data_IF_906887533458
#
_entry.id   IF_906887533458
#
_cell.length_a   1.000
_cell.length_b   1.000
_cell.length_c   1.000
_cell.angle_alpha   90.00
_cell.angle_beta   90.00
_cell.angle_gamma   90.00
#
_symmetry.space_group_name_H-M   'P 1'
#
loop_
_entity.id
_entity.type
_entity.pdbx_description
1 polymer ?
#
# COMPACT_ATOMS: atom_id res chain seq x y z
N UNK A 1 4.37 11.97 8.92
CA UNK A 1 4.20 10.86 9.56
C UNK A 1 5.42 10.31 9.59
N UNK A 2 6.44 10.09 8.42
CA UNK A 2 7.81 9.79 8.71
C UNK A 2 8.46 10.41 9.29
N UNK A 3 8.84 11.66 9.76
CA UNK A 3 9.60 12.09 10.71
C UNK A 3 9.06 12.37 12.09
N UNK A 4 7.87 11.77 12.18
CA UNK A 4 7.25 10.96 13.73
C UNK A 4 7.99 9.92 13.99
N UNK A 5 8.20 8.76 12.60
CA UNK A 5 8.86 8.20 13.27
C UNK A 5 10.38 7.81 13.54
N UNK A 6 10.87 8.42 12.66
CA UNK A 6 12.45 8.97 12.96
C UNK A 6 12.70 9.76 14.04
N UNK A 7 11.62 10.50 14.87
CA UNK A 7 11.84 10.82 16.31
C UNK A 7 11.69 9.92 17.34
N UNK A 8 11.19 8.59 17.45
CA UNK A 8 10.84 7.56 18.15
C UNK A 8 9.43 7.67 18.76
N UNK A 9 8.58 8.46 17.38
CA UNK A 9 7.08 8.29 17.12
C UNK A 9 6.61 6.72 16.69
N UNK A 10 4.99 7.15 16.57
CA UNK A 10 4.60 5.49 15.86
C UNK A 10 4.07 6.15 14.90
N UNK A 11 3.59 5.23 13.57
CA UNK A 11 2.89 5.41 12.61
C UNK A 11 1.54 5.91 12.90
N UNK A 12 0.50 5.27 14.04
CA UNK A 12 -0.98 5.14 14.13
C UNK A 12 -0.69 5.02 16.29
N UNK A 13 -1.39 6.22 16.78
CA UNK A 13 -1.68 5.63 18.29
C UNK A 13 -2.75 4.58 18.36
N UNK A 14 -3.91 5.40 17.76
CA UNK A 14 -5.04 4.67 18.31
C UNK A 14 -5.99 4.35 17.05
N UNK A 15 -5.70 5.12 15.58
CA UNK A 15 -6.91 5.26 14.32
C UNK A 15 -6.21 3.91 13.45
N UNK A 16 -5.34 3.31 13.65
CA UNK A 16 -5.07 2.46 12.68
C UNK A 16 -4.21 2.90 11.26
N UNK A 17 -3.21 2.06 10.44
CA UNK A 17 -3.39 1.91 9.28
C UNK A 17 -4.07 2.23 8.02
N UNK A 18 -5.21 1.36 8.16
CA UNK A 18 -6.04 1.40 7.09
C UNK A 18 -5.55 1.38 5.88
N UNK A 19 -5.80 2.19 4.35
CA UNK A 19 -5.34 2.60 3.33
C UNK A 19 -4.61 3.78 3.52
N UNK A 20 -4.52 4.78 3.99
CA UNK A 20 -4.21 5.97 3.95
C UNK A 20 -2.59 5.82 4.38
N UNK A 21 -2.13 5.25 5.48
CA UNK A 21 -1.16 4.91 6.35
C UNK A 21 0.20 4.08 5.47
N UNK A 22 -0.83 2.95 4.70
CA UNK A 22 -0.35 1.21 4.42
C UNK A 22 0.87 1.55 3.56
N UNK A 23 1.14 2.79 2.47
CA UNK A 23 2.89 2.92 1.76
C UNK A 23 3.84 3.31 3.15
N UNK A 24 3.32 3.63 4.07
CA UNK A 24 4.50 4.33 5.21
C UNK A 24 4.43 2.92 6.24
N UNK A 25 4.34 1.46 5.90
CA UNK A 25 4.27 0.63 6.71
C UNK A 25 6.20 0.08 7.13
N UNK A 26 6.91 0.17 6.06
CA UNK A 26 7.61 0.38 6.09
C UNK A 26 9.07 1.34 6.83
N UNK A 27 8.14 2.49 7.08
CA UNK A 27 9.03 3.20 8.00
C UNK A 27 9.06 2.86 8.99
N UNK A 28 8.11 2.52 9.91
CA UNK A 28 8.06 1.81 11.32
C UNK A 28 8.18 0.73 11.06
N UNK A 29 7.88 -0.65 10.17
CA UNK A 29 8.18 -2.22 10.72
C UNK A 29 9.16 -2.77 9.80
N UNK A 30 10.35 -3.37 9.69
CA UNK A 30 11.70 -3.99 9.12
C UNK A 30 10.56 -4.95 7.93
N UNK A 31 11.42 -5.44 6.98
CA UNK A 31 10.55 -6.24 5.95
C UNK A 31 10.29 -7.57 6.52
N UNK A 32 11.30 -8.11 7.56
CA UNK A 32 11.09 -9.10 8.30
C UNK A 32 10.03 -9.32 9.48
N UNK A 33 9.83 -8.28 10.18
CA UNK A 33 8.31 -7.56 10.85
C UNK A 33 7.10 -7.75 9.70
N UNK A 34 7.30 -7.02 8.72
CA UNK A 34 6.28 -7.04 7.71
C UNK A 34 5.79 -8.70 7.09
N UNK A 35 6.66 -9.68 6.82
CA UNK A 35 6.47 -11.15 6.51
C UNK A 35 6.14 -11.73 7.54
N UNK A 36 6.37 -11.57 9.06
CA UNK A 36 5.60 -12.25 9.67
C UNK A 36 4.08 -11.64 9.71
N UNK A 37 3.81 -10.36 9.82
CA UNK A 37 2.53 -9.92 9.95
C UNK A 37 1.65 -10.51 8.77
N UNK A 38 2.75 -10.23 7.75
CA UNK A 38 1.59 -11.11 6.40
C UNK A 38 1.40 -12.63 6.40
N UNK A 39 2.49 -13.44 7.03
CA UNK A 39 2.13 -15.27 7.05
C UNK A 39 0.93 -15.43 8.13
N UNK A 40 0.54 -14.27 9.29
CA UNK A 40 -0.38 -14.25 10.13
C UNK A 40 -1.65 -14.22 8.97
N UNK A 41 -1.91 -13.16 8.34
CA UNK A 41 -2.85 -12.83 7.78
C UNK A 41 -3.11 -14.22 6.67
N UNK A 42 -1.99 -14.26 5.78
CA UNK A 42 -2.38 -15.70 5.19
C UNK A 42 -2.71 -17.21 6.00
N UNK A 43 -2.50 -17.17 7.24
CA UNK A 43 -3.16 -18.31 7.91
C UNK A 43 -4.27 -18.14 8.14
N UNK A 44 -4.60 -16.96 8.23
CA UNK A 44 -5.74 -17.00 8.63
C UNK A 44 -7.58 -16.06 7.66
N UNK A 45 -6.62 -15.74 7.01
CA UNK A 45 -7.55 -15.16 5.29
C UNK A 45 -6.57 -15.44 4.27
N UNK A 46 -6.67 -17.03 3.43
CA UNK A 46 -6.11 -17.60 2.39
C UNK A 46 -6.28 -17.18 0.93
N UNK A 47 -7.77 -16.71 1.05
CA UNK A 47 -8.42 -16.39 -0.17
C UNK A 47 -8.21 -15.01 -0.14
N UNK A 48 -7.73 -14.18 0.52
CA UNK A 48 -7.38 -12.51 0.62
C UNK A 48 -8.47 -12.29 0.58
N UNK A 49 -9.71 -12.76 1.45
CA UNK A 49 -11.16 -11.41 1.34
C UNK A 49 -11.43 -10.66 2.38
N UNK A 50 -10.75 -10.57 3.56
CA UNK A 50 -10.67 -9.73 4.51
C UNK A 50 -10.17 -8.26 4.05
N UNK A 51 -10.67 -7.14 3.60
CA UNK A 51 -10.61 -6.24 3.75
C UNK A 51 -8.89 -5.94 2.30
N UNK A 52 -8.93 -6.26 1.35
CA UNK A 52 -7.97 -6.39 0.38
C UNK A 52 -7.15 -4.67 -0.04
N UNK A 53 -6.39 -4.92 0.21
CA UNK A 53 -5.27 -3.58 0.07
C UNK A 53 -5.31 -2.60 0.91
N UNK A 54 -5.73 -3.21 2.39
CA UNK A 54 -5.43 -2.60 4.06
C UNK A 54 -3.90 -2.96 4.21
N UNK A 55 -3.62 -2.07 5.26
CA UNK A 55 -2.27 -2.72 6.15
C UNK A 55 -1.17 -2.52 5.16
N UNK A 56 -1.03 -3.48 4.80
CA UNK A 56 0.33 -4.40 3.79
C UNK A 56 0.16 -3.21 2.32
N UNK A 57 1.89 -3.00 2.32
CA UNK A 57 2.42 -2.30 1.04
C UNK A 57 2.13 -3.18 -0.01
N UNK A 58 1.43 -3.02 -1.47
CA UNK A 58 1.40 -3.29 -2.27
C UNK A 58 2.82 -3.12 -2.95
N UNK A 59 3.31 -3.95 -3.06
CA UNK A 59 4.45 -3.64 -4.97
C UNK A 59 3.87 -2.58 -5.74
N UNK A 60 4.40 -1.50 -5.60
CA UNK A 60 3.93 -0.03 -6.68
C UNK A 60 3.94 -1.26 -8.08
N UNK A 61 2.97 -1.30 -8.20
CA UNK A 61 2.56 -0.51 -9.95
C UNK A 61 1.88 0.51 -9.56
N UNK A 62 2.25 1.50 -9.69
CA UNK A 62 1.64 3.02 -9.39
C UNK A 62 0.99 3.21 -10.67
N UNK A 63 -0.79 3.36 -10.49
CA UNK A 63 -1.44 3.95 -11.68
C UNK A 63 -2.67 4.61 -10.48
N UNK A 64 -2.31 5.38 -9.54
CA UNK A 64 -2.91 6.11 -8.84
C UNK A 64 -2.08 6.93 -8.10
N UNK A 65 -1.64 7.70 -8.95
CA UNK A 65 -1.73 9.05 -9.79
C UNK A 65 -2.23 8.99 -10.69
N UNK A 66 -3.05 8.03 -11.79
CA UNK A 66 -4.11 7.95 -12.68
C UNK A 66 -4.18 6.10 -12.92
N UNK A 67 -4.73 5.48 -12.64
CA UNK A 67 -4.96 4.15 -13.50
C UNK A 67 -5.44 4.24 -14.81
N UNK A 68 -4.57 4.29 -15.68
CA UNK A 68 -4.53 3.92 -17.40
C UNK A 68 -5.51 2.78 -17.70
N UNK A 69 -6.90 2.94 -17.48
CA UNK A 69 -7.42 1.98 -18.11
C UNK A 69 -7.43 1.87 -20.07
N UNK A 70 -6.91 0.70 -19.88
CA UNK A 70 -6.68 0.50 -21.73
C UNK A 70 -7.42 -0.38 -22.20
N UNK A 71 -8.88 0.06 -22.49
CA UNK A 71 -9.93 -0.67 -22.93
C UNK A 71 -9.15 -1.19 -24.54
N UNK A 72 -9.42 -2.52 -24.85
CA UNK A 72 -8.97 -2.98 -26.37
C UNK A 72 -7.77 -2.22 -26.90
N UNK A 73 -6.77 -2.56 -26.05
CA UNK A 73 -5.44 -1.62 -26.47
C UNK A 73 -5.48 -0.26 -26.87
N UNK A 74 -6.46 0.77 -26.48
CA UNK A 74 -6.29 1.72 -26.71
C UNK A 74 -6.54 2.27 -25.60
N UNK A 75 -5.57 3.55 -26.22
CA UNK A 75 -4.83 4.77 -24.82
C UNK A 75 -5.73 5.86 -24.74
N UNK A 76 -6.60 6.41 -23.77
CA UNK A 76 -7.12 7.69 -23.80
C UNK A 76 -6.09 8.70 -23.90
N UNK A 77 -6.54 9.55 -24.51
CA UNK A 77 -5.96 10.87 -24.94
C UNK A 77 -4.79 10.74 -25.25
N UNK A 78 -4.54 10.26 -26.45
CA UNK A 78 -2.95 9.71 -27.03
C UNK A 78 -2.28 11.04 -27.31
N UNK A 79 -2.82 12.27 -27.81
CA UNK A 79 -2.21 13.84 -28.46
C UNK A 79 -1.89 14.35 -26.96
N UNK A 80 -1.94 14.10 -25.41
CA UNK A 80 -1.70 14.68 -24.66
C UNK A 80 -0.05 13.83 -23.88
N UNK A 81 0.53 14.96 -23.76
CA UNK A 81 1.86 14.49 -23.70
C UNK A 81 1.71 14.28 -22.22
N UNK A 82 2.62 13.07 -21.82
CA UNK A 82 3.21 12.70 -20.68
C UNK A 82 4.47 12.37 -20.11
N UNK A 83 5.13 12.76 -19.39
CA UNK A 83 6.08 13.05 -19.22
C UNK A 83 7.23 14.04 -19.73
#
# INVERSE_FOLDING_TARGET
LKYCVEVGGVLTGEHGVGIEKRDLMGEMFTEDDLKQQQRLKCAFDPDQLLNPGKVYPKLHRCAELGRMFVHEGKLPFPDIPRF
#
